data_IF_599360182256
#
_entry.id   IF_599360182256
#
_cell.length_a   1.000
_cell.length_b   1.000
_cell.length_c   1.000
_cell.angle_alpha   90.00
_cell.angle_beta   90.00
_cell.angle_gamma   90.00
#
_symmetry.space_group_name_H-M   'P 1'
#
loop_
_entity.id
_entity.type
_entity.pdbx_description
1 polymer ?
#
# COMPACT_ATOMS: atom_id res chain seq x y z
N UNK A 1 5.54 -21.66 7.77
CA UNK A 1 4.32 -20.43 6.90
C UNK A 1 5.18 -19.55 5.76
N UNK A 2 4.54 -20.04 4.65
CA UNK A 2 4.77 -19.13 3.79
C UNK A 2 4.80 -17.53 3.58
N UNK A 3 5.38 -16.83 4.25
CA UNK A 3 4.79 -15.29 4.24
C UNK A 3 4.40 -14.34 2.67
N UNK A 4 3.21 -14.66 2.73
CA UNK A 4 2.52 -14.03 1.35
C UNK A 4 3.47 -12.84 1.18
N UNK A 5 4.98 -12.37 1.21
CA UNK A 5 5.59 -11.54 0.42
C UNK A 5 4.28 -10.37 -0.30
N UNK A 6 3.35 -9.96 0.02
CA UNK A 6 2.57 -8.61 -0.85
C UNK A 6 3.72 -7.79 -0.69
N UNK A 7 4.46 -7.41 -1.95
CA UNK A 7 5.07 -6.04 -1.87
C UNK A 7 4.18 -5.17 -1.96
N UNK A 8 3.49 -5.04 -0.42
CA UNK A 8 2.62 -3.76 -0.13
C UNK A 8 4.11 -3.01 0.35
N UNK A 9 3.75 -1.68 -0.03
CA UNK A 9 4.63 -0.63 0.56
C UNK A 9 4.24 -0.39 2.13
N UNK A 10 5.64 -0.42 2.95
CA UNK A 10 5.24 -0.17 4.28
C UNK A 10 4.73 1.10 5.05
N UNK A 11 3.20 1.38 4.71
CA UNK A 11 3.09 2.42 3.97
C UNK A 11 1.86 2.81 5.30
N UNK A 12 1.34 3.39 6.53
CA UNK A 12 0.28 3.87 7.22
C UNK A 12 -0.28 5.06 7.09
N UNK A 13 -1.55 5.33 6.41
CA UNK A 13 -2.28 6.72 7.20
C UNK A 13 -1.85 6.81 8.33
N UNK A 14 -1.96 8.45 8.50
CA UNK A 14 -1.49 9.03 10.19
C UNK A 14 -3.07 8.79 11.08
N UNK A 15 -4.13 8.75 10.21
CA UNK A 15 -4.97 8.12 11.19
C UNK A 15 -5.24 6.41 11.77
N UNK A 16 -4.75 5.55 10.96
CA UNK A 16 -4.46 4.71 11.49
C UNK A 16 -3.78 4.15 12.32
N UNK A 17 -2.50 4.97 11.82
CA UNK A 17 -1.44 4.78 12.75
C UNK A 17 -1.98 5.16 14.59
N UNK A 18 -2.74 6.27 14.58
CA UNK A 18 -3.07 6.80 15.57
C UNK A 18 -3.81 5.68 16.40
N UNK A 19 -4.99 5.08 15.27
CA UNK A 19 -5.99 4.16 15.85
C UNK A 19 -4.81 3.04 16.70
N UNK A 20 -3.77 2.58 16.06
CA UNK A 20 -2.95 1.53 16.25
C UNK A 20 -2.02 1.78 18.05
N UNK A 21 -1.87 2.85 17.52
CA UNK A 21 -0.95 3.68 18.87
C UNK A 21 -1.93 4.02 20.69
N UNK A 22 -2.91 4.33 20.39
CA UNK A 22 -4.31 4.11 20.83
C UNK A 22 -4.02 3.09 21.71
N UNK A 23 -4.66 1.85 20.84
CA UNK A 23 -5.13 0.61 21.08
C UNK A 23 -3.93 -0.12 21.93
N UNK A 24 -2.60 0.21 21.60
CA UNK A 24 -1.52 -0.61 22.11
C UNK A 24 -0.89 0.20 23.51
N UNK A 25 -0.98 1.66 23.62
CA UNK A 25 -0.99 2.11 24.33
C UNK A 25 -2.44 1.73 25.96
N UNK A 26 -3.50 1.87 25.60
CA UNK A 26 -4.75 1.26 26.55
C UNK A 26 -4.66 0.02 27.09
N UNK A 27 -3.63 -1.08 26.14
CA UNK A 27 -3.33 -2.26 26.97
C UNK A 27 -2.23 -1.97 27.44
N UNK A 28 -1.04 -1.40 27.26
CA UNK A 28 0.15 -1.26 28.31
C UNK A 28 -0.36 -0.75 29.23
N UNK A 29 -0.87 0.67 29.61
CA UNK A 29 -1.67 0.98 31.33
C UNK A 29 -2.57 -0.03 31.74
N UNK A 30 -3.49 -1.16 30.81
CA UNK A 30 -3.71 -2.20 31.63
C UNK A 30 -2.99 -2.83 32.77
N UNK A 31 -1.83 -3.22 31.63
CA UNK A 31 -1.01 -4.00 32.20
C UNK A 31 -0.41 -3.42 33.57
N UNK A 32 -0.24 -2.45 33.35
CA UNK A 32 0.65 -1.67 34.64
C UNK A 32 -0.30 -1.00 35.60
N UNK A 33 -1.59 -1.29 35.50
CA UNK A 33 -2.77 -1.20 36.58
C UNK A 33 -3.26 -2.44 37.35
N UNK A 34 -2.56 -3.34 36.25
CA UNK A 34 -2.95 -5.04 37.44
C UNK A 34 -2.13 -5.68 38.01
N UNK A 35 -2.42 -6.11 39.14
CA UNK A 35 -1.32 -6.54 40.12
C UNK A 35 -0.58 -7.48 39.55
N UNK A 36 0.91 -7.72 39.66
CA UNK A 36 1.50 -8.59 39.23
C UNK A 36 1.79 -9.85 40.34
N UNK A 37 0.90 -11.11 40.09
CA UNK A 37 1.05 -11.88 40.75
C UNK A 37 1.71 -13.27 40.82
N UNK A 38 2.59 -12.89 39.92
CA UNK A 38 3.74 -14.06 39.76
C UNK A 38 4.99 -13.65 38.34
N UNK A 39 6.15 -14.72 38.79
CA UNK A 39 7.16 -13.83 38.30
C UNK A 39 7.37 -14.17 36.64
N UNK A 40 7.60 -13.49 35.82
CA UNK A 40 7.04 -13.73 34.69
C UNK A 40 5.88 -13.46 34.03
N UNK A 41 4.96 -13.06 34.69
CA UNK A 41 3.91 -12.47 34.06
C UNK A 41 3.89 -11.61 33.49
N UNK A 42 4.62 -10.61 33.56
CA UNK A 42 4.49 -8.94 33.32
C UNK A 42 5.47 -8.80 31.83
N UNK A 43 6.15 -9.38 31.69
CA UNK A 43 7.64 -10.01 30.55
C UNK A 43 6.99 -10.68 29.23
N UNK A 44 5.50 -11.50 29.56
CA UNK A 44 4.60 -12.56 28.84
C UNK A 44 3.61 -11.58 28.39
N UNK A 45 3.09 -10.85 28.98
CA UNK A 45 1.59 -9.99 28.88
C UNK A 45 2.47 -9.15 27.53
N UNK A 46 3.69 -8.05 28.10
CA UNK A 46 4.06 -7.09 27.46
C UNK A 46 4.37 -7.34 25.65
N UNK A 47 4.95 -9.27 26.24
CA UNK A 47 5.33 -9.63 24.19
C UNK A 47 4.10 -10.33 23.70
N UNK A 48 2.80 -10.53 24.22
CA UNK A 48 1.67 -10.51 23.83
C UNK A 48 1.14 -9.25 23.10
N UNK A 49 1.04 -7.93 23.89
CA UNK A 49 0.92 -6.70 23.05
C UNK A 49 1.90 -6.55 22.12
N UNK A 50 2.98 -6.84 22.13
CA UNK A 50 3.85 -6.30 21.01
C UNK A 50 4.09 -6.96 19.55
N UNK A 51 3.39 -8.55 19.75
CA UNK A 51 2.72 -9.47 18.89
C UNK A 51 1.93 -9.07 18.50
N UNK A 52 0.42 -8.40 19.35
CA UNK A 52 -0.65 -7.82 18.16
C UNK A 52 -0.12 -6.67 17.93
N UNK A 53 0.35 -5.47 18.52
CA UNK A 53 0.88 -4.05 17.76
C UNK A 53 1.02 -4.70 16.19
N UNK A 54 2.08 -5.56 15.88
CA UNK A 54 2.20 -6.21 14.48
C UNK A 54 1.27 -6.46 14.11
N UNK A 55 0.40 -7.36 13.96
CA UNK A 55 -1.24 -7.66 13.50
C UNK A 55 -1.99 -6.21 13.40
N UNK A 56 -2.05 -5.67 14.06
CA UNK A 56 -2.88 -4.00 14.32
C UNK A 56 -2.48 -3.34 12.86
N UNK A 57 -0.82 -2.97 13.07
CA UNK A 57 -0.14 -2.17 11.85
C UNK A 57 -0.40 -3.00 10.22
N UNK A 58 -0.38 -4.39 10.36
CA UNK A 58 -0.48 -5.47 9.21
C UNK A 58 -1.61 -4.71 8.63
N UNK A 59 -2.75 -5.08 9.30
CA UNK A 59 -3.56 -5.28 9.16
C UNK A 59 -4.51 -3.43 8.53
N UNK A 60 -3.83 -2.51 9.31
CA UNK A 60 -4.19 -0.97 9.36
C UNK A 60 -3.72 -0.65 7.69
N UNK A 61 -2.61 -1.28 7.55
CA UNK A 61 -2.06 -1.17 5.99
C UNK A 61 -2.76 -1.77 4.76
N UNK A 62 -3.09 -2.80 4.95
CA UNK A 62 -4.21 -3.58 4.42
C UNK A 62 -5.24 -2.58 3.74
N UNK A 63 -5.93 -2.47 4.57
CA UNK A 63 -7.24 -1.81 5.00
C UNK A 63 -7.05 -0.51 4.10
N UNK A 64 -5.77 0.37 4.30
CA UNK A 64 -6.23 1.85 3.90
C UNK A 64 -5.89 1.25 2.07
N UNK A 65 -5.35 -0.25 1.81
CA UNK A 65 -4.82 -0.50 0.14
C UNK A 65 -6.20 -0.91 0.00
N UNK A 66 -7.03 -1.75 0.65
CA UNK A 66 -8.82 -1.96 0.32
C UNK A 66 -9.29 -0.90 -0.19
N UNK A 67 -9.09 -0.06 0.99
CA UNK A 67 -9.80 1.27 1.13
C UNK A 67 -9.79 2.16 -0.44
N UNK A 68 -8.63 1.70 -0.79
CA UNK A 68 -7.71 2.71 -2.19
C UNK A 68 -8.96 2.38 -2.94
N UNK A 69 -8.49 1.40 -3.50
CA UNK A 69 -8.45 0.17 -4.18
C UNK A 69 -10.78 0.10 -4.43
N UNK A 70 -10.98 0.74 -3.37
CA UNK A 70 -12.53 0.66 -3.53
C UNK A 70 -13.36 1.85 -4.02
N UNK A 71 -12.06 2.98 -4.25
CA UNK A 71 -12.55 4.42 -5.20
C UNK A 71 -12.55 4.09 -6.93
N UNK A 72 -12.69 4.91 -7.44
CA UNK A 72 -13.05 4.88 -9.29
C UNK A 72 -11.92 5.59 -9.42
N UNK A 73 -10.59 5.09 -10.32
CA UNK A 73 -9.55 6.01 -10.82
C UNK A 73 -8.34 6.22 -9.83
N UNK A 74 -7.18 7.24 -10.11
CA UNK A 74 -6.33 7.34 -9.63
C UNK A 74 -7.10 7.95 -7.99
N UNK A 75 -5.98 7.51 -6.98
CA UNK A 75 -6.14 8.32 -5.81
C UNK A 75 -4.69 8.25 -5.63
N UNK A 76 -4.76 9.32 -4.26
CA UNK A 76 -3.39 9.38 -3.85
C UNK A 76 -4.18 9.84 -2.22
N UNK A 77 -2.81 9.34 -1.41
CA UNK A 77 -3.02 9.21 -0.04
C UNK A 77 -2.00 9.69 0.69
N UNK A 78 -2.11 10.57 1.56
CA UNK A 78 -0.95 11.04 2.95
C UNK A 78 -0.48 9.56 3.55
N UNK A 79 0.61 9.75 3.71
CA UNK A 79 1.41 8.27 4.56
C UNK A 79 2.50 8.83 5.47
N UNK A 80 2.41 7.74 6.52
CA UNK A 80 3.92 7.98 7.22
C UNK A 80 4.57 6.37 6.90
N UNK A 81 6.21 6.50 6.28
CA UNK A 81 7.00 5.52 5.44
C UNK A 81 7.19 4.56 6.92
N UNK A 82 6.75 3.19 7.18
CA UNK A 82 7.34 2.11 8.20
C UNK A 82 8.70 2.27 8.48
N UNK A 83 9.75 2.47 7.56
CA UNK A 83 10.81 2.43 7.06
C UNK A 83 11.80 3.37 7.91
N UNK A 84 11.34 4.11 7.77
CA UNK A 84 12.34 5.70 7.47
C UNK A 84 11.34 6.70 9.15
N UNK A 85 10.01 6.64 9.36
CA UNK A 85 9.03 7.40 9.75
C UNK A 85 8.71 8.74 9.69
N UNK A 86 9.51 8.80 8.09
CA UNK A 86 8.38 10.31 7.55
C UNK A 86 7.53 10.24 6.97
N UNK A 87 7.01 11.72 6.84
CA UNK A 87 6.07 11.71 5.75
C UNK A 87 6.10 11.00 4.01
N UNK A 88 4.99 10.48 3.56
CA UNK A 88 4.92 10.04 2.42
C UNK A 88 3.53 10.12 1.95
N UNK A 89 3.87 9.65 0.48
CA UNK A 89 2.17 9.39 -0.34
C UNK A 89 2.30 7.72 -1.17
N UNK A 90 1.09 7.44 -0.84
CA UNK A 90 0.93 6.09 -1.95
C UNK A 90 -0.03 6.35 -2.66
N UNK A 91 0.16 6.75 -4.56
CA UNK A 91 -0.86 7.25 -5.12
C UNK A 91 -1.18 5.23 -5.83
N UNK A 92 -2.46 5.28 -6.14
CA UNK A 92 -2.81 3.88 -6.94
C UNK A 92 -4.07 4.39 -7.25
N UNK A 93 -4.33 2.97 -7.60
CA UNK A 93 -5.82 3.19 -8.76
C UNK A 93 -6.61 2.46 -8.58
N UNK A 94 -8.09 2.71 -8.38
CA UNK A 94 -9.77 1.74 -7.56
C UNK A 94 -10.46 1.98 -8.70
N UNK A 95 -10.95 1.00 -8.34
CA UNK A 95 -11.36 -0.17 -9.54
C UNK A 95 -12.55 0.01 -9.81
N UNK A 96 -13.65 0.86 -8.52
CA UNK A 96 -14.84 0.30 -8.00
C UNK A 96 -15.79 1.50 -9.09
N UNK A 97 -15.72 1.81 -10.08
CA UNK A 97 -16.55 2.69 -10.94
C UNK A 97 -17.79 2.29 -10.97
N UNK A 98 -18.45 2.99 -10.70
CA UNK A 98 -20.08 3.14 -11.21
C UNK A 98 -20.56 2.94 -12.35
N UNK A 99 -20.09 3.48 -13.37
CA UNK A 99 -20.47 3.96 -14.46
C UNK A 99 -19.18 3.89 -15.35
N UNK A 100 -19.80 3.27 -16.70
CA UNK A 100 -18.89 3.40 -17.83
C UNK A 100 -18.32 4.54 -18.12
N UNK A 101 -18.96 5.49 -18.54
CA UNK A 101 -18.21 7.01 -17.93
C UNK A 101 -17.36 7.43 -17.10
N UNK A 102 -17.43 6.90 -16.16
CA UNK A 102 -16.49 6.96 -15.15
C UNK A 102 -15.55 5.88 -14.95
N UNK A 103 -15.40 4.57 -15.59
CA UNK A 103 -14.57 4.09 -15.90
C UNK A 103 -13.19 4.35 -16.95
N UNK A 104 -14.12 5.29 -18.02
CA UNK A 104 -13.02 5.34 -19.21
C UNK A 104 -12.82 6.42 -18.74
N UNK A 105 -13.34 7.83 -18.06
CA UNK A 105 -12.40 8.59 -17.29
C UNK A 105 -11.46 8.47 -16.32
N UNK A 106 -11.30 7.33 -15.92
CA UNK A 106 -10.20 6.98 -15.00
C UNK A 106 -9.24 6.39 -15.38
N UNK A 107 -9.71 5.83 -16.66
CA UNK A 107 -8.66 5.17 -17.82
C UNK A 107 -7.84 6.00 -18.56
N UNK A 108 -8.56 7.03 -18.63
CA UNK A 108 -8.03 8.24 -19.62
C UNK A 108 -6.96 9.19 -18.35
N UNK A 109 -7.05 9.10 -17.22
CA UNK A 109 -6.10 9.82 -16.08
C UNK A 109 -5.32 8.91 -16.03
N UNK A 110 -5.68 7.95 -15.87
CA UNK A 110 -3.89 6.44 -15.88
C UNK A 110 -3.37 7.00 -16.77
N UNK A 111 -4.08 6.86 -17.81
CA UNK A 111 -2.94 7.30 -19.05
C UNK A 111 -1.87 8.87 -19.07
N UNK A 112 -2.83 9.77 -18.61
CA UNK A 112 -2.12 11.06 -18.36
C UNK A 112 -1.12 10.76 -17.52
N UNK A 113 -1.16 10.12 -16.05
CA UNK A 113 -0.30 9.82 -15.59
C UNK A 113 0.77 9.18 -15.77
N UNK A 114 0.43 8.07 -16.26
CA UNK A 114 1.76 7.35 -16.91
C UNK A 114 2.55 7.81 -17.94
N UNK A 115 2.09 8.68 -19.27
CA UNK A 115 2.63 10.08 -20.17
C UNK A 115 3.62 10.43 -18.87
N UNK A 116 3.04 11.35 -17.98
CA UNK A 116 3.86 12.45 -16.90
C UNK A 116 5.04 11.75 -16.12
N UNK A 117 4.48 10.64 -15.74
CA UNK A 117 6.14 9.61 -14.87
C UNK A 117 7.02 9.22 -16.25
N UNK A 118 6.82 8.91 -17.16
CA UNK A 118 7.52 8.51 -18.38
C UNK A 118 8.46 10.29 -18.89
N UNK A 119 7.83 11.61 -19.04
CA UNK A 119 8.61 12.43 -18.86
C UNK A 119 9.27 12.76 -17.70
N UNK A 120 9.00 12.59 -16.92
CA UNK A 120 9.97 12.96 -15.96
C UNK A 120 11.23 12.09 -15.68
N UNK A 121 11.02 10.86 -16.25
CA UNK A 121 12.15 9.64 -16.36
C UNK A 121 12.89 10.18 -17.39
N UNK A 122 13.21 11.07 -18.52
CA UNK A 122 13.78 11.23 -19.94
C UNK A 122 14.80 12.56 -19.36
N UNK A 123 14.12 13.18 -17.58
CA UNK A 123 14.96 14.67 -17.60
C UNK A 123 16.06 13.80 -16.59
N UNK A 124 16.22 12.56 -16.30
CA UNK A 124 17.58 11.76 -15.43
C UNK A 124 17.63 10.48 -16.07
N UNK A 125 18.39 10.66 -17.36
CA UNK A 125 19.35 9.58 -17.33
C UNK A 125 19.36 8.27 -16.85
N UNK A 126 18.35 7.02 -16.58
CA UNK A 126 18.69 6.07 -16.25
C UNK A 126 18.36 5.49 -17.81
N UNK A 127 18.69 4.58 -18.53
CA UNK A 127 18.26 3.94 -19.80
C UNK A 127 17.37 2.63 -19.49
N UNK A 128 16.26 3.28 -18.75
CA UNK A 128 15.01 1.63 -18.54
C UNK A 128 15.32 0.87 -20.39
N UNK A 129 15.33 -0.14 -19.59
CA UNK A 129 15.20 -1.17 -21.31
C UNK A 129 13.68 -0.70 -21.76
N UNK A 130 13.40 -0.19 -23.23
CA UNK A 130 11.95 -0.34 -23.15
C UNK A 130 11.45 -1.56 -24.00
N UNK A 131 10.25 -1.42 -22.57
CA UNK A 131 9.22 -2.34 -23.16
C UNK A 131 8.38 -2.33 -24.02
N UNK A 132 9.22 -2.49 -25.44
CA UNK A 132 8.99 -2.35 -26.55
C UNK A 132 7.26 -2.71 -27.13
N UNK A 133 6.42 -3.64 -25.97
CA UNK A 133 5.38 -4.11 -26.30
C UNK A 133 4.34 -3.43 -25.53
N UNK A 134 4.87 -2.07 -25.02
CA UNK A 134 3.51 -1.14 -24.17
C UNK A 134 3.53 0.22 -24.97
N UNK A 135 4.41 -0.60 -26.42
CA UNK A 135 4.31 1.00 -27.48
C UNK A 135 2.66 1.29 -27.36
N UNK A 136 2.27 2.62 -27.89
CA UNK A 136 1.04 2.77 -28.33
C UNK A 136 0.41 2.03 -29.59
N UNK A 137 1.37 1.50 -30.50
CA UNK A 137 0.50 0.60 -31.62
C UNK A 137 0.18 -1.05 -31.11
N UNK A 138 0.83 -1.19 -29.97
CA UNK A 138 0.54 -2.39 -29.60
C UNK A 138 -0.50 -2.61 -28.64
N UNK A 139 -1.20 -1.16 -27.67
CA UNK A 139 -1.43 -1.12 -26.81
C UNK A 139 -3.20 -1.24 -27.46
N UNK A 140 -3.43 -1.39 -28.75
CA UNK A 140 -5.14 -1.64 -29.00
C UNK A 140 -5.65 -2.69 -28.97
N UNK A 141 -4.64 -3.80 -29.00
CA UNK A 141 -4.98 -5.07 -28.68
C UNK A 141 -4.46 -6.02 -27.66
N UNK A 142 -3.82 -5.37 -26.26
CA UNK A 142 -3.32 -5.84 -25.16
C UNK A 142 -4.61 -6.86 -24.40
N UNK A 143 -4.53 -7.78 -24.33
CA UNK A 143 -5.00 -8.69 -23.43
C UNK A 143 -4.27 -8.54 -22.05
N UNK A 144 -4.99 -9.55 -21.01
CA UNK A 144 -4.53 -9.01 -19.56
C UNK A 144 -3.30 -10.21 -19.65
N UNK A 145 -3.60 -11.25 -20.53
CA UNK A 145 -2.49 -12.49 -20.90
C UNK A 145 -1.19 -11.71 -21.40
N UNK A 146 -1.55 -11.33 -22.29
CA UNK A 146 -0.24 -10.67 -23.25
C UNK A 146 0.56 -9.58 -22.24
N UNK A 147 -0.35 -8.38 -21.39
CA UNK A 147 0.63 -7.73 -20.53
C UNK A 147 1.36 -8.26 -19.66
N UNK A 148 0.81 -9.60 -19.09
CA UNK A 148 1.50 -10.49 -18.20
C UNK A 148 2.90 -10.72 -18.76
N UNK A 149 2.74 -11.68 -20.16
CA UNK A 149 4.05 -12.56 -20.94
C UNK A 149 5.08 -11.25 -20.93
N UNK A 150 4.10 -9.70 -21.55
CA UNK A 150 5.93 -9.05 -21.63
C UNK A 150 6.24 -8.36 -20.07
N UNK A 151 5.93 -8.51 -19.31
CA UNK A 151 6.48 -7.74 -17.70
C UNK A 151 7.15 -9.26 -17.51
N UNK A 152 7.23 -10.21 -18.42
CA UNK A 152 8.18 -11.58 -17.51
C UNK A 152 9.27 -12.07 -18.36
N UNK A 153 9.75 -11.05 -19.40
CA UNK A 153 10.47 -10.92 -20.39
C UNK A 153 12.04 -10.55 -20.43
N UNK A 154 11.99 -9.04 -18.88
CA UNK A 154 12.58 -8.11 -18.85
C UNK A 154 12.67 -8.13 -16.97
#
# INVERSE_FOLDING_TARGET
MKELHLAIPAEITREKLNQVANAVYQRMDQLYQGKMYFPGYFPNELRAIFREQVHLIQNAIIESRIDCQRHCGIFQYETISCTNCTDSHVVCFGYNCESSAQWEKAVQGLLQYINKWHKMDTNTSLISPSFTCLEPPHLANLTLENASECLTQH
#
